data_IF_285097002034
#
_entry.id   IF_285097002034
#
_cell.length_a   1.000
_cell.length_b   1.000
_cell.length_c   1.000
_cell.angle_alpha   90.00
_cell.angle_beta   90.00
_cell.angle_gamma   90.00
#
_symmetry.space_group_name_H-M   'P 1'
#
loop_
_entity.id
_entity.type
_entity.pdbx_description
1 polymer ?
#
# COMPACT_ATOMS: atom_id res chain seq x y z
N UNK A 1 14.52 23.20 11.51
CA UNK A 1 13.82 21.74 11.34
C UNK A 1 12.62 21.94 10.21
N UNK A 2 13.37 21.80 8.95
CA UNK A 2 12.38 21.38 7.97
C UNK A 2 11.44 20.54 7.94
N UNK A 3 10.07 21.43 7.28
CA UNK A 3 8.46 21.07 7.55
C UNK A 3 8.85 20.07 6.18
N UNK A 4 8.72 18.46 6.65
CA UNK A 4 8.73 17.34 5.38
C UNK A 4 7.13 18.14 4.71
N UNK A 5 7.26 18.06 3.24
CA UNK A 5 5.83 18.05 3.14
C UNK A 5 5.07 16.83 3.19
N UNK A 6 4.40 16.74 4.50
CA UNK A 6 3.36 15.87 4.41
C UNK A 6 1.79 15.90 4.20
N UNK A 7 1.69 15.18 3.04
CA UNK A 7 0.41 15.19 2.88
C UNK A 7 -0.68 14.11 3.15
N UNK A 8 -1.82 14.14 2.86
CA UNK A 8 -2.12 12.72 3.80
C UNK A 8 -3.65 12.68 3.17
N UNK A 9 -3.95 11.85 2.06
CA UNK A 9 -4.96 10.66 1.54
C UNK A 9 -5.63 9.74 1.97
N UNK A 10 -7.04 9.48 1.73
CA UNK A 10 -8.37 8.90 1.74
C UNK A 10 -7.87 7.96 0.58
N UNK A 11 -7.52 6.51 0.95
CA UNK A 11 -7.27 5.64 0.09
C UNK A 11 -7.94 4.51 -0.21
N UNK A 12 -8.17 3.69 -1.04
CA UNK A 12 -8.48 2.24 -1.40
C UNK A 12 -7.47 1.46 -1.68
N UNK A 13 -7.40 -0.11 -1.24
CA UNK A 13 -6.45 -0.93 -1.82
C UNK A 13 -7.73 -1.30 -3.00
N UNK A 14 -7.08 -1.28 -4.08
CA UNK A 14 -7.37 -1.55 -5.37
C UNK A 14 -6.94 -2.98 -5.99
N UNK A 15 -5.58 -3.27 -5.82
CA UNK A 15 -4.83 -4.15 -6.28
C UNK A 15 -3.78 -4.64 -4.87
N UNK A 16 -3.76 -6.06 -4.74
CA UNK A 16 -2.69 -5.96 -3.59
C UNK A 16 -2.08 -7.87 -4.19
N UNK A 17 -0.74 -7.55 -4.47
CA UNK A 17 0.21 -8.97 -4.86
C UNK A 17 1.28 -9.33 -3.97
N UNK A 18 1.31 -10.46 -4.23
CA UNK A 18 2.63 -10.65 -3.25
C UNK A 18 3.60 -12.13 -4.69
N UNK A 19 4.42 -11.06 -5.13
CA UNK A 19 5.21 -12.08 -6.01
C UNK A 19 7.19 -12.03 -6.15
N UNK A 20 7.44 -12.82 -6.69
CA UNK A 20 8.97 -13.08 -6.77
C UNK A 20 9.33 -11.76 -7.40
N UNK A 21 10.49 -11.22 -7.02
CA UNK A 21 11.29 -10.23 -8.09
C UNK A 21 12.01 -10.95 -9.09
N UNK A 22 12.17 -9.85 -10.21
CA UNK A 22 12.30 -9.98 -11.34
C UNK A 22 13.83 -8.91 -11.94
N UNK A 23 14.54 -8.87 -12.75
CA UNK A 23 15.46 -8.27 -12.87
C UNK A 23 16.74 -8.17 -12.14
N UNK A 24 16.78 -7.05 -11.62
CA UNK A 24 17.60 -6.70 -10.56
C UNK A 24 17.40 -6.72 -9.12
N UNK A 25 15.67 -7.26 -8.76
CA UNK A 25 15.43 -7.88 -7.36
C UNK A 25 15.05 -9.05 -7.78
N UNK A 26 16.15 -10.24 -8.39
CA UNK A 26 16.12 -11.84 -8.36
C UNK A 26 16.33 -12.25 -6.71
N UNK A 27 15.96 -13.53 -6.29
CA UNK A 27 16.04 -13.64 -4.86
C UNK A 27 15.54 -12.67 -3.86
N UNK A 28 14.77 -11.59 -4.42
CA UNK A 28 13.32 -10.82 -3.59
C UNK A 28 12.45 -11.34 -3.39
N UNK A 29 11.17 -10.66 -2.34
CA UNK A 29 10.01 -11.17 -2.44
C UNK A 29 9.98 -9.54 -2.77
N UNK A 30 8.53 -9.49 -3.53
CA UNK A 30 7.56 -7.89 -3.49
C UNK A 30 6.64 -8.22 -3.22
N UNK A 31 5.98 -7.74 -2.30
CA UNK A 31 4.27 -7.58 -2.18
C UNK A 31 4.58 -5.70 -2.24
N UNK A 32 3.15 -6.14 -3.43
CA UNK A 32 2.77 -4.26 -3.90
C UNK A 32 1.06 -4.39 -3.31
N UNK A 33 0.80 -2.85 -3.10
CA UNK A 33 -0.45 -2.35 -3.43
C UNK A 33 -0.52 -1.23 -3.82
N UNK A 34 -1.46 -1.25 -4.91
CA UNK A 34 -1.76 -0.20 -5.53
C UNK A 34 -3.36 0.47 -4.45
N UNK A 35 -2.87 1.53 -4.74
CA UNK A 35 -4.03 2.01 -3.91
C UNK A 35 -4.69 3.56 -4.69
N UNK A 36 -6.09 3.53 -4.87
CA UNK A 36 -6.63 4.84 -5.29
C UNK A 36 -6.86 5.91 -4.35
N UNK A 37 -7.40 7.41 -4.98
CA UNK A 37 -7.36 8.30 -3.57
C UNK A 37 -8.79 8.58 -4.06
N UNK A 38 -9.68 8.40 -2.57
CA UNK A 38 -11.10 8.20 -2.99
C UNK A 38 -11.75 9.54 -2.61
N UNK A 39 -11.18 10.52 -2.36
CA UNK A 39 -11.64 12.28 -1.93
C UNK A 39 -10.41 13.36 -2.10
N UNK A 40 -11.16 14.17 -2.39
CA UNK A 40 -10.24 15.53 -2.21
C UNK A 40 -9.50 15.77 -3.14
N UNK A 41 -8.29 16.42 -3.44
CA UNK A 41 -7.68 16.90 -4.50
C UNK A 41 -7.25 15.58 -5.01
N UNK A 42 -7.01 15.32 -6.26
CA UNK A 42 -6.30 14.14 -6.99
C UNK A 42 -7.45 12.85 -6.75
N UNK A 43 -8.58 12.97 -6.60
CA UNK A 43 -9.50 11.56 -6.43
C UNK A 43 -9.28 11.30 -7.33
N UNK A 44 -9.11 9.57 -7.68
CA UNK A 44 -8.83 9.03 -8.70
C UNK A 44 -7.53 8.60 -8.89
N UNK A 45 -6.42 9.44 -8.00
CA UNK A 45 -5.08 8.86 -8.80
C UNK A 45 -4.60 7.79 -7.80
N UNK A 46 -3.79 6.92 -9.49
CA UNK A 46 -3.17 6.17 -7.94
C UNK A 46 -1.66 6.18 -7.14
N UNK A 47 -1.38 5.94 -6.52
CA UNK A 47 -0.72 5.41 -5.54
C UNK A 47 0.06 3.94 -5.11
N UNK A 48 1.14 4.13 -5.30
CA UNK A 48 2.04 2.74 -5.63
C UNK A 48 2.79 2.50 -4.14
N UNK A 49 2.31 1.34 -3.12
CA UNK A 49 3.10 1.13 -1.90
C UNK A 49 3.94 -0.34 -2.13
N UNK A 50 5.05 -0.55 -2.75
CA UNK A 50 5.53 -1.32 -2.65
C UNK A 50 6.62 -2.14 -1.04
N UNK A 51 7.09 -2.91 -0.88
CA UNK A 51 7.38 -3.74 0.04
C UNK A 51 8.59 -4.71 -0.65
N UNK A 52 9.86 -4.43 -1.12
CA UNK A 52 10.72 -4.87 -1.45
C UNK A 52 11.83 -5.91 -0.01
N UNK A 53 11.70 -7.06 0.07
CA UNK A 53 12.47 -7.61 0.34
C UNK A 53 13.20 -9.47 0.66
N UNK A 54 14.41 -9.85 1.83
CA UNK A 54 14.99 -11.00 0.78
C UNK A 54 14.49 -12.05 2.32
N UNK A 55 14.15 -13.24 1.88
CA UNK A 55 13.56 -14.23 3.20
C UNK A 55 12.82 -13.91 4.69
N UNK A 56 13.16 -12.61 4.57
CA UNK A 56 12.51 -12.56 5.88
C UNK A 56 11.32 -11.43 6.04
N UNK A 57 10.46 -11.53 6.49
CA UNK A 57 9.59 -10.47 6.18
C UNK A 57 9.98 -9.23 7.22
N UNK A 58 9.88 -7.75 6.39
CA UNK A 58 10.35 -7.20 7.38
C UNK A 58 9.45 -6.52 8.43
N UNK A 59 9.92 -5.76 9.86
CA UNK A 59 9.25 -5.41 10.56
C UNK A 59 8.05 -4.14 10.52
N UNK A 60 8.55 -3.08 9.32
CA UNK A 60 7.33 -2.26 8.52
C UNK A 60 6.79 -2.56 7.97
N UNK A 61 6.88 -3.88 7.45
CA UNK A 61 5.61 -4.85 6.69
C UNK A 61 4.38 -5.40 7.24
N UNK A 62 5.18 -5.69 8.32
CA UNK A 62 4.21 -6.27 9.52
C UNK A 62 3.77 -5.54 10.33
N UNK A 63 3.91 -3.97 10.95
CA UNK A 63 3.55 -3.45 11.62
C UNK A 63 2.13 -2.62 10.84
N UNK A 64 2.68 -2.60 9.44
CA UNK A 64 1.28 -1.63 8.46
C UNK A 64 0.50 -3.03 8.28
N UNK A 65 0.49 -3.60 8.30
CA UNK A 65 -0.86 -5.05 8.15
C UNK A 65 -0.94 -5.29 9.24
N UNK A 66 -0.40 -5.03 10.10
CA UNK A 66 -1.29 -4.85 11.57
C UNK A 66 -2.09 -3.84 11.42
N UNK A 67 -1.71 -2.48 11.16
CA UNK A 67 -2.67 -1.59 11.51
C UNK A 67 -4.24 -1.59 10.90
N UNK A 68 -3.82 -2.66 9.82
CA UNK A 68 -5.17 -3.52 8.71
C UNK A 68 -5.83 -4.67 9.36
N UNK A 69 -5.21 -4.95 10.84
CA UNK A 69 -5.88 -5.86 11.65
C UNK A 69 -5.32 -7.49 11.53
N UNK A 70 -4.44 -7.72 10.04
CA UNK A 70 -3.49 -8.80 9.89
C UNK A 70 -2.85 -9.01 10.67
N UNK A 71 -2.01 -9.79 11.34
CA UNK A 71 -1.20 -10.72 12.10
C UNK A 71 -0.55 -11.68 10.96
N UNK A 72 0.72 -11.18 10.66
CA UNK A 72 1.64 -12.08 9.69
C UNK A 72 2.69 -12.52 9.98
N UNK A 73 3.21 -14.20 10.14
CA UNK A 73 4.19 -14.16 9.89
C UNK A 73 5.15 -15.02 8.91
N UNK A 74 4.58 -15.31 7.70
CA UNK A 74 5.08 -16.05 6.45
C UNK A 74 5.15 -15.05 5.89
N UNK A 75 5.60 -15.40 4.16
CA UNK A 75 5.02 -14.97 3.01
C UNK A 75 4.17 -16.07 2.39
N UNK A 76 3.37 -17.27 3.00
CA UNK A 76 2.27 -17.64 2.59
C UNK A 76 1.45 -16.87 3.42
N UNK A 77 1.56 -16.22 4.58
CA UNK A 77 0.36 -15.49 5.05
C UNK A 77 -0.14 -14.47 4.13
N UNK A 78 0.93 -13.71 3.58
CA UNK A 78 1.19 -12.28 2.48
C UNK A 78 0.00 -12.87 1.61
N UNK A 79 0.78 -14.20 1.00
CA UNK A 79 -0.31 -14.71 -0.30
C UNK A 79 -1.68 -14.74 0.06
N UNK A 80 -1.58 -14.96 1.10
CA UNK A 80 -3.33 -15.42 1.65
C UNK A 80 -3.97 -14.18 1.96
N UNK A 81 -3.20 -13.17 2.69
CA UNK A 81 -4.17 -11.52 2.41
C UNK A 81 -4.56 -11.37 1.52
N UNK A 82 -3.60 -11.03 0.64
CA UNK A 82 -3.27 -9.62 -0.49
C UNK A 82 -5.21 -9.72 -0.95
N UNK A 83 -5.81 -10.79 -1.52
CA UNK A 83 -6.82 -10.78 -1.94
C UNK A 83 -7.98 -10.14 -0.86
N UNK A 84 -7.59 -10.52 0.36
CA UNK A 84 -8.36 -9.43 1.90
C UNK A 84 -8.25 -7.84 1.78
N UNK A 85 -7.20 -7.86 1.06
CA UNK A 85 -6.87 -6.34 1.50
C UNK A 85 -7.53 -5.63 -0.01
N UNK A 86 -8.07 -6.16 -0.47
CA UNK A 86 -8.91 -5.25 -1.75
C UNK A 86 -9.96 -4.54 -1.12
N UNK A 87 -10.41 -3.22 -1.45
CA UNK A 87 -11.56 -2.53 -0.76
C UNK A 87 -11.45 -2.10 0.37
N UNK A 88 -10.07 -2.21 0.82
CA UNK A 88 -9.98 -1.78 2.26
C UNK A 88 -9.36 -0.26 1.87
N UNK A 89 -10.14 0.45 2.88
CA UNK A 89 -10.30 2.04 2.87
C UNK A 89 -9.33 2.21 3.95
N UNK A 90 -7.81 3.14 3.57
CA UNK A 90 -7.63 3.64 5.20
C UNK A 90 -7.11 5.08 4.17
N UNK A 91 -6.20 5.76 5.50
CA UNK A 91 -5.60 6.78 5.36
C UNK A 91 -3.86 6.66 5.23
N UNK A 92 -3.30 7.33 3.99
CA UNK A 92 -2.40 7.16 3.98
C UNK A 92 -1.45 8.65 4.01
N UNK A 93 -0.32 8.65 4.72
CA UNK A 93 0.56 9.89 4.51
C UNK A 93 1.39 9.82 3.19
N UNK A 94 1.84 10.59 2.39
CA UNK A 94 2.69 10.67 1.47
C UNK A 94 3.71 12.00 2.16
N UNK A 95 4.71 11.30 2.52
CA UNK A 95 6.48 11.75 2.80
C UNK A 95 7.38 12.54 1.31
N UNK A 96 7.71 13.38 0.89
CA UNK A 96 8.56 13.55 0.03
C UNK A 96 9.92 13.88 0.72
N UNK A 97 11.04 13.15 0.25
CA UNK A 97 12.25 13.10 1.08
C UNK A 97 13.25 13.46 -0.32
N UNK A 98 13.48 14.56 -0.38
CA UNK A 98 13.93 15.23 -1.85
C UNK A 98 13.38 14.29 -3.25
N UNK A 99 13.34 13.95 -3.91
CA UNK A 99 12.83 13.00 -4.88
C UNK A 99 11.85 12.02 -4.91
N UNK A 100 12.12 11.21 -3.44
CA UNK A 100 11.58 9.86 -3.33
C UNK A 100 10.18 10.46 -2.35
N UNK A 101 9.27 9.52 -2.85
CA UNK A 101 8.13 9.66 -2.08
C UNK A 101 7.77 8.41 -1.40
N UNK A 102 7.78 8.42 0.20
CA UNK A 102 7.64 7.15 1.22
C UNK A 102 6.09 7.41 1.21
N UNK A 103 5.29 6.14 1.16
CA UNK A 103 4.05 6.17 1.81
C UNK A 103 4.06 5.54 3.04
N UNK A 104 3.16 5.73 3.89
CA UNK A 104 2.85 5.29 5.18
C UNK A 104 1.39 5.13 5.14
N UNK A 105 0.99 4.05 5.63
CA UNK A 105 -0.35 3.45 6.02
C UNK A 105 -0.37 3.83 7.52
N UNK A 106 -1.69 5.15 7.69
CA UNK A 106 -1.99 5.16 9.24
C UNK A 106 -3.20 4.71 9.85
N UNK A 107 -4.32 4.74 9.32
CA UNK A 107 -5.49 4.26 9.59
C UNK A 107 -6.72 3.39 9.15
N UNK A 108 -7.63 2.28 9.58
CA UNK A 108 -7.82 1.64 8.75
C UNK A 108 -9.44 2.77 9.28
N UNK A 109 -10.20 2.79 8.27
CA UNK A 109 -11.66 3.24 8.22
C UNK A 109 -13.21 2.68 7.68
N UNK A 110 -12.58 1.73 7.06
CA UNK A 110 -13.32 -0.06 6.58
C UNK A 110 -13.15 -0.18 5.01
N UNK A 111 -14.35 -0.72 4.51
CA UNK A 111 -14.32 -1.13 3.23
C UNK A 111 -15.46 -0.83 2.12
N UNK A 112 -14.78 -0.30 0.83
CA UNK A 112 -15.67 -0.44 0.27
C UNK A 112 -15.52 -1.29 -1.16
N UNK A 113 -16.34 -0.68 -2.45
CA UNK A 113 -16.38 -1.54 -3.75
C UNK A 113 -15.24 -0.66 -4.44
N UNK A 114 -13.65 -1.16 -4.85
CA UNK A 114 -12.98 -0.34 -5.38
C UNK A 114 -13.49 -0.06 -6.96
N UNK A 115 -14.06 -0.33 -7.20
CA UNK A 115 -14.74 -0.34 -8.61
C UNK A 115 -15.38 0.98 -8.85
N UNK A 116 -15.82 1.96 -7.82
CA UNK A 116 -16.37 3.09 -7.89
C UNK A 116 -15.37 4.19 -7.93
N UNK A 117 -14.20 3.80 -7.39
CA UNK A 117 -12.66 4.67 -7.64
C UNK A 117 -12.48 4.42 -8.53
N UNK A 118 -11.86 3.45 -8.98
CA UNK A 118 -11.68 3.21 -10.64
C UNK A 118 -11.37 4.63 -11.76
N UNK A 119 -10.34 5.17 -12.32
CA UNK A 119 -11.04 6.60 -13.07
C UNK A 119 -11.21 5.08 -14.25
N UNK A 120 -12.88 5.78 -14.37
CA UNK A 120 -13.04 5.47 -16.22
C UNK A 120 -12.27 5.91 -17.13
N UNK A 121 -11.36 4.98 -17.66
CA UNK A 121 -10.95 5.77 -19.03
C UNK A 121 -11.77 5.74 -20.20
N UNK A 122 -12.08 7.11 -20.41
CA UNK A 122 -12.61 8.01 -21.44
C UNK A 122 -11.72 7.38 -22.56
#
# INVERSE_FOLDING_TARGET
MELRDRARKMVIVTEAECRDGVGKDVGRTIFELALTVTAGDGKGDEIVKRYIFEGVLPDYLRRDLLRLGYLIDSIEDLQRIAGELIGTVLRVSLVKDGDALRVYLDDYFGRDDPKKYKAVIR
#
